data_IF_524419020442
#
_entry.id   IF_524419020442
#
_cell.length_a   1.000
_cell.length_b   1.000
_cell.length_c   1.000
_cell.angle_alpha   90.00
_cell.angle_beta   90.00
_cell.angle_gamma   90.00
#
_symmetry.space_group_name_H-M   'P 1'
#
loop_
_entity.id
_entity.type
_entity.pdbx_description
1 polymer ?
#
# COMPACT_ATOMS: atom_id res chain seq x y z
N UNK A 1 -22.75 67.35 12.45
CA UNK A 1 -22.22 66.39 11.86
C UNK A 1 -21.35 66.41 10.71
N UNK A 2 -20.36 66.66 10.44
CA UNK A 2 -19.52 67.33 9.28
C UNK A 2 -19.33 66.21 8.22
N UNK A 3 -19.16 66.99 7.04
CA UNK A 3 -19.04 65.60 5.64
C UNK A 3 -17.77 65.58 5.61
N UNK A 4 -17.25 65.50 6.81
CA UNK A 4 -15.52 64.57 6.92
C UNK A 4 -16.08 63.23 7.41
N UNK A 5 -16.96 63.35 7.79
CA UNK A 5 -17.38 62.14 9.15
C UNK A 5 -17.87 61.08 7.96
N UNK A 6 -18.67 61.57 7.17
CA UNK A 6 -19.78 60.62 6.17
C UNK A 6 -18.74 59.91 5.56
N UNK A 7 -17.67 60.90 4.98
CA UNK A 7 -16.17 59.99 4.15
C UNK A 7 -15.25 58.44 4.89
N UNK A 8 -15.30 59.28 6.38
CA UNK A 8 -14.36 58.05 6.97
C UNK A 8 -15.72 56.99 7.13
N UNK A 9 -16.84 56.98 7.36
CA UNK A 9 -18.06 55.97 7.67
C UNK A 9 -17.76 55.02 6.30
N UNK A 10 -17.66 55.38 5.43
CA UNK A 10 -17.95 54.70 4.05
C UNK A 10 -16.65 54.13 3.43
N UNK A 11 -15.49 54.61 4.58
CA UNK A 11 -14.42 53.70 3.87
C UNK A 11 -14.37 52.61 4.51
N UNK A 12 -14.48 52.88 5.96
CA UNK A 12 -15.14 51.64 7.25
C UNK A 12 -15.71 50.88 6.63
N UNK A 13 -16.83 50.74 6.02
CA UNK A 13 -17.69 49.87 5.62
C UNK A 13 -17.28 49.30 4.36
N UNK A 14 -16.47 49.38 4.17
CA UNK A 14 -15.88 48.94 2.65
C UNK A 14 -14.56 47.80 3.24
N UNK A 15 -14.55 48.15 4.19
CA UNK A 15 -13.22 47.11 4.63
C UNK A 15 -13.77 45.88 5.26
N UNK A 16 -14.96 46.04 5.80
CA UNK A 16 -16.14 44.60 6.20
C UNK A 16 -16.45 44.40 4.97
N UNK A 17 -16.56 44.36 3.98
CA UNK A 17 -16.93 43.86 2.75
C UNK A 17 -16.04 43.45 2.35
N UNK A 18 -15.15 42.08 2.70
CA UNK A 18 -14.54 41.39 2.52
C UNK A 18 -14.45 40.23 2.25
N UNK A 19 -15.68 39.67 1.51
CA UNK A 19 -15.71 38.34 0.95
C UNK A 19 -16.02 37.36 2.41
N UNK A 20 -17.37 37.22 2.44
CA UNK A 20 -18.13 36.34 2.99
C UNK A 20 -17.99 35.19 1.52
N UNK A 21 -18.12 34.04 1.99
CA UNK A 21 -18.03 32.33 1.44
C UNK A 21 -16.79 31.66 0.79
N UNK A 22 -16.09 30.86 1.63
CA UNK A 22 -16.34 29.62 1.34
C UNK A 22 -17.16 28.44 2.65
N UNK A 23 -17.84 27.91 1.77
CA UNK A 23 -19.06 27.38 2.36
C UNK A 23 -18.74 25.89 3.32
N UNK A 24 -18.80 25.70 4.57
CA UNK A 24 -19.25 24.73 4.93
C UNK A 24 -18.79 23.24 5.43
N UNK A 25 -17.30 23.86 5.59
CA UNK A 25 -16.22 22.78 6.15
C UNK A 25 -16.97 22.16 7.62
N UNK A 26 -17.69 21.20 7.35
CA UNK A 26 -18.06 20.03 8.48
C UNK A 26 -16.84 20.20 9.64
N UNK A 27 -17.10 19.94 11.40
CA UNK A 27 -16.24 20.85 11.94
C UNK A 27 -15.44 19.31 11.92
N UNK A 28 -16.36 18.11 12.06
CA UNK A 28 -15.91 16.91 11.57
C UNK A 28 -14.34 16.50 10.31
N UNK A 29 -14.90 17.27 9.19
CA UNK A 29 -13.56 17.63 8.39
C UNK A 29 -12.43 18.06 8.62
N UNK A 30 -12.33 19.36 9.61
CA UNK A 30 -11.09 20.13 10.29
C UNK A 30 -10.60 19.04 11.44
N UNK A 31 -11.25 18.54 12.19
CA UNK A 31 -10.91 17.15 13.03
C UNK A 31 -10.12 16.15 12.42
N UNK A 32 -10.30 15.73 11.01
CA UNK A 32 -10.32 14.26 10.50
C UNK A 32 -9.20 14.95 9.44
N UNK A 33 -9.30 15.82 9.23
CA UNK A 33 -7.85 16.66 8.32
C UNK A 33 -6.48 17.25 9.21
N UNK A 34 -7.02 17.32 10.89
CA UNK A 34 -5.55 17.53 11.74
C UNK A 34 -5.16 15.84 11.99
N UNK A 35 -6.15 14.50 12.17
CA UNK A 35 -5.68 13.71 12.50
C UNK A 35 -4.90 13.06 11.05
N UNK A 36 -5.27 13.29 9.85
CA UNK A 36 -4.41 13.34 8.92
C UNK A 36 -3.23 13.71 8.71
N UNK A 37 -3.06 14.49 9.55
CA UNK A 37 -1.92 15.14 9.33
C UNK A 37 -0.87 14.75 11.07
N UNK A 38 -1.23 14.03 11.35
CA UNK A 38 -0.37 12.99 12.51
C UNK A 38 0.11 12.06 11.51
N UNK A 39 1.38 11.82 12.14
CA UNK A 39 2.47 10.31 11.51
C UNK A 39 0.96 9.22 11.71
N UNK A 40 0.15 9.16 12.99
CA UNK A 40 -0.61 8.21 13.31
C UNK A 40 -1.60 8.21 11.88
N UNK A 41 -2.41 8.83 11.92
CA UNK A 41 -3.34 8.90 10.78
C UNK A 41 -3.47 8.99 9.61
N UNK A 42 -1.84 9.49 9.33
CA UNK A 42 -1.40 9.00 7.43
C UNK A 42 -0.76 7.43 7.37
N UNK A 43 -0.63 6.61 8.84
CA UNK A 43 -0.50 5.28 8.78
C UNK A 43 -1.72 4.26 8.58
N UNK A 44 -2.63 5.44 9.21
CA UNK A 44 -4.12 4.88 9.48
C UNK A 44 -5.08 4.79 7.93
N UNK A 45 -4.86 6.25 7.47
CA UNK A 45 -5.61 6.06 6.10
C UNK A 45 -4.82 5.04 4.76
N UNK A 46 -3.15 5.13 4.53
CA UNK A 46 -2.41 3.79 4.01
C UNK A 46 -3.31 2.50 4.14
N UNK A 47 -3.44 2.36 5.62
CA UNK A 47 -3.92 0.95 5.81
C UNK A 47 -5.53 0.89 5.12
N UNK A 48 -6.33 1.57 5.32
CA UNK A 48 -7.48 1.48 5.06
C UNK A 48 -7.47 1.52 3.62
N UNK A 49 -6.96 2.48 2.72
CA UNK A 49 -6.65 2.70 1.17
C UNK A 49 -6.03 1.25 0.99
N UNK A 50 -5.18 0.89 1.17
CA UNK A 50 -4.64 -0.97 0.99
C UNK A 50 -5.98 -2.30 1.22
N UNK A 51 -6.63 -1.59 1.90
CA UNK A 51 -7.57 -2.54 2.15
C UNK A 51 -8.79 -2.54 1.14
N UNK A 52 -9.18 -1.32 0.90
CA UNK A 52 -9.66 -0.73 -0.23
C UNK A 52 -9.68 -1.29 -1.82
N UNK A 53 -7.96 -1.27 -2.09
CA UNK A 53 -7.31 -1.68 -3.20
C UNK A 53 -7.46 -3.26 -3.05
N UNK A 54 -7.37 -4.14 -1.57
CA UNK A 54 -7.42 -5.50 -1.25
C UNK A 54 -8.94 -6.16 -1.82
N UNK A 55 -10.16 -5.52 -1.80
CA UNK A 55 -11.02 -5.67 -1.89
C UNK A 55 -11.46 -5.75 -3.27
N UNK A 56 -11.29 -4.35 -4.39
CA UNK A 56 -10.95 -4.12 -5.77
C UNK A 56 -10.23 -5.14 -6.14
N UNK A 57 -9.27 -5.41 -5.91
CA UNK A 57 -8.28 -6.83 -7.01
C UNK A 57 -9.07 -8.01 -6.63
N UNK A 58 -9.73 -8.20 -5.69
CA UNK A 58 -9.80 -9.68 -5.23
C UNK A 58 -11.02 -9.88 -5.95
N UNK A 59 -12.06 -8.82 -6.10
CA UNK A 59 -13.55 -8.84 -7.01
C UNK A 59 -12.65 -8.68 -8.23
N UNK A 60 -12.36 -8.00 -8.66
CA UNK A 60 -11.94 -7.99 -9.92
C UNK A 60 -11.50 -9.45 -11.12
N UNK A 61 -10.33 -9.84 -10.73
CA UNK A 61 -9.36 -10.70 -10.36
C UNK A 61 -9.55 -11.79 -9.96
N UNK A 62 -10.50 -12.64 -9.19
CA UNK A 62 -11.08 -14.00 -8.40
C UNK A 62 -11.51 -14.52 -9.68
N UNK A 63 -12.30 -13.75 -10.65
CA UNK A 63 -13.64 -14.33 -11.09
C UNK A 63 -12.71 -14.71 -12.57
N UNK A 64 -11.81 -14.00 -13.44
CA UNK A 64 -11.20 -13.86 -14.43
C UNK A 64 -10.59 -15.27 -14.43
N UNK A 65 -9.67 -15.73 -13.19
CA UNK A 65 -8.61 -16.93 -12.57
C UNK A 65 -9.04 -17.92 -12.52
N UNK A 66 -10.19 -17.71 -12.29
CA UNK A 66 -11.73 -19.20 -12.02
C UNK A 66 -12.12 -19.19 -13.36
N UNK A 67 -12.12 -18.41 -14.54
CA UNK A 67 -12.52 -18.42 -15.86
C UNK A 67 -11.45 -19.32 -16.32
N UNK A 68 -10.21 -19.01 -16.49
CA UNK A 68 -9.16 -19.19 -16.87
C UNK A 68 -8.68 -20.87 -16.58
N UNK A 69 -8.77 -21.06 -15.20
CA UNK A 69 -8.53 -22.30 -15.21
C UNK A 69 -9.63 -23.42 -15.52
N UNK A 70 -10.73 -22.94 -15.20
CA UNK A 70 -11.54 -23.44 -15.76
C UNK A 70 -10.99 -23.99 -17.52
N UNK A 71 -11.27 -22.96 -18.22
CA UNK A 71 -10.75 -23.27 -19.66
C UNK A 71 -9.32 -24.38 -19.94
N UNK A 72 -8.62 -23.95 -19.09
CA UNK A 72 -7.24 -24.88 -19.11
C UNK A 72 -7.35 -26.48 -18.88
N UNK A 73 -8.63 -26.10 -17.72
CA UNK A 73 -9.02 -27.56 -17.36
C UNK A 73 -10.34 -28.01 -18.53
N UNK A 74 -10.94 -27.64 -19.35
CA UNK A 74 -11.61 -28.27 -20.25
C UNK A 74 -10.72 -28.70 -21.36
N UNK A 75 -9.62 -27.81 -22.03
CA UNK A 75 -8.68 -28.38 -22.82
C UNK A 75 -7.91 -29.31 -22.31
N UNK A 76 -7.24 -29.57 -21.12
CA UNK A 76 -6.81 -31.14 -20.76
C UNK A 76 -7.74 -31.91 -21.29
N UNK A 77 -8.90 -32.22 -20.47
CA UNK A 77 -10.24 -33.09 -20.22
C UNK A 77 -10.48 -33.24 -22.05
N UNK A 78 -10.23 -32.39 -22.77
CA UNK A 78 -10.51 -32.51 -24.03
C UNK A 78 -9.03 -33.20 -24.65
N UNK A 79 -8.17 -32.98 -24.50
CA UNK A 79 -6.60 -33.71 -24.77
C UNK A 79 -6.57 -35.49 -24.59
N UNK A 80 -7.09 -35.24 -23.14
CA UNK A 80 -7.22 -36.88 -22.77
C UNK A 80 -8.06 -37.61 -23.18
N UNK A 81 -9.48 -37.18 -23.56
CA UNK A 81 -10.37 -37.45 -24.35
C UNK A 81 -10.30 -38.15 -25.52
N UNK A 82 -9.45 -37.17 -26.61
CA UNK A 82 -8.97 -37.27 -27.35
C UNK A 82 -8.05 -38.41 -27.99
N UNK A 83 -6.71 -38.22 -27.40
CA UNK A 83 -5.75 -39.43 -26.85
C UNK A 83 -6.64 -40.78 -26.74
N UNK A 84 -7.57 -40.58 -25.65
CA UNK A 84 -8.26 -42.46 -25.69
C UNK A 84 -9.16 -42.75 -26.56
N UNK A 85 -9.73 -41.77 -27.32
CA UNK A 85 -10.58 -42.27 -28.76
C UNK A 85 -10.03 -42.43 -29.32
N UNK A 86 -8.78 -41.96 -29.63
CA UNK A 86 -7.76 -42.54 -30.69
C UNK A 86 -7.22 -44.04 -29.97
N UNK A 87 -7.35 -44.16 -28.92
CA UNK A 87 -6.69 -45.60 -28.10
C UNK A 87 -7.54 -46.47 -28.71
N UNK A 88 -9.02 -46.49 -28.99
CA UNK A 88 -10.00 -47.27 -29.51
C UNK A 88 -10.15 -47.75 -31.10
N UNK A 89 -9.81 -46.13 -31.52
CA UNK A 89 -10.23 -46.50 -32.72
C UNK A 89 -9.25 -47.53 -33.65
N UNK A 90 -7.91 -48.18 -32.95
CA UNK A 90 -6.81 -49.10 -33.47
C UNK A 90 -6.81 -50.33 -32.96
N UNK A 91 -7.55 -51.29 -33.90
CA UNK A 91 -8.05 -52.69 -33.58
C UNK A 91 -6.57 -53.33 -33.15
N UNK A 92 -5.28 -53.04 -33.62
CA UNK A 92 -3.86 -52.86 -32.95
C UNK A 92 -2.90 -51.94 -32.14
N UNK A 93 -2.85 -51.50 -31.21
CA UNK A 93 -1.52 -50.27 -30.54
C UNK A 93 -0.26 -50.58 -31.36
N UNK A 94 -0.04 -49.92 -31.95
CA UNK A 94 1.48 -49.97 -32.78
C UNK A 94 2.31 -48.37 -31.78
N UNK A 95 3.13 -48.93 -31.10
CA UNK A 95 3.92 -47.93 -29.84
C UNK A 95 4.17 -46.82 -31.09
N UNK A 96 4.67 -47.05 -31.79
CA UNK A 96 5.68 -45.86 -32.90
C UNK A 96 4.59 -44.68 -33.70
N UNK A 97 3.84 -45.51 -34.19
CA UNK A 97 2.47 -44.96 -34.57
C UNK A 97 1.65 -44.10 -33.90
N UNK A 98 1.40 -45.04 -32.86
CA UNK A 98 0.56 -43.86 -31.25
C UNK A 98 1.43 -42.99 -30.87
N UNK A 99 2.85 -42.97 -30.89
CA UNK A 99 3.41 -42.13 -29.80
C UNK A 99 3.29 -40.83 -30.80
N UNK A 100 3.80 -41.09 -32.18
CA UNK A 100 3.93 -40.23 -33.12
C UNK A 100 2.18 -39.37 -33.29
N UNK A 101 1.38 -39.72 -33.25
CA UNK A 101 -0.07 -39.27 -33.38
C UNK A 101 0.21 -38.14 -31.41
N UNK A 102 0.26 -39.00 -31.00
CA UNK A 102 0.24 -38.55 -29.48
C UNK A 102 0.83 -37.51 -29.17
N UNK A 103 2.32 -37.03 -29.54
CA UNK A 103 2.99 -36.06 -29.94
C UNK A 103 2.17 -35.02 -30.32
N UNK A 104 1.76 -34.67 -31.91
CA UNK A 104 0.96 -33.66 -32.19
C UNK A 104 0.22 -33.38 -31.35
N UNK A 105 -1.05 -34.47 -30.68
CA UNK A 105 -2.02 -33.57 -29.99
C UNK A 105 -1.30 -33.08 -28.89
N UNK A 106 -0.57 -33.67 -28.05
CA UNK A 106 -0.12 -32.96 -26.91
C UNK A 106 0.89 -31.55 -27.12
N UNK A 107 1.99 -31.65 -28.43
CA UNK A 107 2.01 -30.31 -28.91
C UNK A 107 1.10 -28.82 -28.99
N UNK A 108 -0.36 -29.69 -29.37
CA UNK A 108 -1.32 -28.55 -29.74
C UNK A 108 -1.84 -28.40 -28.08
N UNK A 109 -1.99 -29.36 -27.57
CA UNK A 109 -2.25 -29.03 -25.82
C UNK A 109 -0.84 -27.98 -25.10
N UNK A 110 -0.18 -28.12 -25.57
CA UNK A 110 1.23 -27.07 -24.74
C UNK A 110 0.98 -25.76 -25.35
N UNK A 111 0.81 -25.76 -27.13
CA UNK A 111 1.03 -24.22 -27.30
C UNK A 111 -0.34 -23.69 -26.66
N UNK A 112 -1.42 -24.17 -26.70
CA UNK A 112 -2.44 -23.47 -25.80
C UNK A 112 -2.49 -23.59 -24.37
N UNK A 113 -1.50 -24.11 -23.66
CA UNK A 113 -1.63 -24.15 -22.74
C UNK A 113 -0.48 -23.19 -21.95
N UNK A 114 0.66 -22.71 -23.03
CA UNK A 114 1.49 -21.50 -23.01
C UNK A 114 0.70 -20.24 -23.50
N UNK A 115 -0.21 -20.29 -24.11
CA UNK A 115 -0.98 -19.15 -24.04
C UNK A 115 -2.06 -18.54 -22.83
N UNK A 116 -2.79 -19.39 -22.43
CA UNK A 116 -2.82 -19.28 -21.01
C UNK A 116 -2.11 -18.98 -20.13
N UNK A 117 -0.99 -19.28 -19.69
CA UNK A 117 -0.09 -18.97 -18.70
C UNK A 117 0.54 -17.51 -19.21
N UNK A 118 0.19 -16.92 -20.54
CA UNK A 118 0.68 -15.70 -20.61
C UNK A 118 -0.42 -15.03 -20.38
N UNK A 119 -1.60 -15.01 -20.33
CA UNK A 119 -2.82 -14.30 -19.92
C UNK A 119 -2.77 -14.83 -18.63
N UNK A 120 -2.14 -15.10 -17.98
CA UNK A 120 -2.60 -14.98 -16.10
C UNK A 120 -2.97 -16.33 -15.54
N UNK A 121 -2.65 -18.14 -16.25
CA UNK A 121 -3.21 -18.82 -15.26
C UNK A 121 -2.01 -19.81 -14.70
N UNK A 122 -2.29 -19.73 -13.50
CA UNK A 122 -0.68 -20.16 -12.86
C UNK A 122 -0.49 -21.55 -12.32
N UNK A 123 -1.44 -22.72 -13.24
CA UNK A 123 -1.01 -23.79 -12.90
C UNK A 123 -1.43 -24.50 -11.83
N UNK A 124 -2.29 -23.70 -11.10
CA UNK A 124 -3.18 -24.26 -9.76
C UNK A 124 -4.34 -25.18 -10.79
N UNK A 125 -4.58 -26.63 -10.27
CA UNK A 125 -5.93 -26.89 -10.39
C UNK A 125 -6.84 -26.98 -9.13
N UNK A 126 -7.91 -26.66 -9.78
CA UNK A 126 -9.36 -26.37 -9.02
C UNK A 126 -10.39 -27.42 -8.26
N UNK A 127 -8.65 -28.35 -7.95
CA UNK A 127 -9.87 -29.39 -7.45
C UNK A 127 -9.84 -29.65 -5.85
N UNK A 128 -11.45 -28.85 -6.03
CA UNK A 128 -11.60 -29.15 -4.79
C UNK A 128 -11.64 -28.83 -2.99
N UNK A 129 -10.39 -29.32 -2.74
CA UNK A 129 -9.74 -29.09 -1.44
C UNK A 129 -8.20 -27.84 -1.03
N UNK A 130 -7.68 -27.61 -2.00
CA UNK A 130 -7.58 -26.66 -1.57
C UNK A 130 -7.34 -25.09 -2.55
N UNK A 131 -8.60 -24.62 -1.88
CA UNK A 131 -8.76 -22.93 -3.40
C UNK A 131 -7.03 -22.32 -2.84
N UNK A 132 -6.26 -22.57 -3.35
CA UNK A 132 -4.96 -21.69 -3.26
C UNK A 132 -5.61 -20.75 -4.32
N UNK A 133 -6.55 -19.57 -3.92
CA UNK A 133 -6.95 -18.66 -4.77
C UNK A 133 -5.97 -17.46 -4.52
N UNK A 134 -5.13 -17.01 -6.16
CA UNK A 134 -3.88 -16.34 -5.39
C UNK A 134 -4.32 -14.66 -5.06
N UNK A 135 -6.03 -14.49 -5.28
CA UNK A 135 -6.12 -13.19 -4.74
C UNK A 135 -6.84 -13.38 -3.11
N UNK A 136 -6.04 -14.25 -2.44
CA UNK A 136 -6.79 -13.95 -0.93
C UNK A 136 -6.44 -12.53 -0.56
N UNK A 137 -7.74 -12.74 0.68
CA UNK A 137 -7.69 -11.18 1.87
C UNK A 137 -6.58 -10.48 1.98
N UNK A 138 -5.79 -11.55 2.55
CA UNK A 138 -4.36 -10.98 3.15
C UNK A 138 -3.00 -11.08 1.49
N UNK A 139 -3.35 -12.00 0.73
CA UNK A 139 -2.34 -11.49 -0.84
C UNK A 139 -2.59 -10.63 -1.19
N UNK A 140 -4.02 -9.83 -1.89
CA UNK A 140 -4.84 -8.54 -2.39
C UNK A 140 -4.32 -7.74 -1.54
N UNK A 141 -4.45 -7.80 -0.23
CA UNK A 141 -3.92 -6.60 0.59
C UNK A 141 -2.19 -6.34 0.71
N UNK A 142 -1.54 -7.30 0.63
CA UNK A 142 0.13 -6.96 0.36
C UNK A 142 0.21 -6.95 -1.06
N UNK A 143 -0.49 -7.48 -2.23
CA UNK A 143 -0.29 -6.25 -3.46
C UNK A 143 -1.03 -5.25 -3.48
N UNK A 144 -1.66 -4.79 -2.79
CA UNK A 144 -2.68 -3.62 -2.74
C UNK A 144 -1.51 -2.55 -2.21
N UNK A 145 -0.39 -2.96 -0.99
CA UNK A 145 0.60 -2.47 -0.53
C UNK A 145 1.76 -1.81 -1.04
N UNK A 146 2.30 -3.17 -2.19
CA UNK A 146 3.16 -3.15 -3.01
C UNK A 146 2.85 -2.07 -3.94
N UNK A 147 1.93 -2.16 -5.09
CA UNK A 147 1.66 -1.03 -6.02
C UNK A 147 1.80 0.66 -5.21
N UNK A 148 0.91 0.70 -3.87
CA UNK A 148 1.27 1.87 -3.92
C UNK A 148 2.76 2.62 -3.38
N UNK A 149 3.33 1.60 -2.97
CA UNK A 149 4.84 2.00 -2.50
C UNK A 149 5.92 2.13 -3.53
N UNK A 150 5.21 1.23 -4.98
CA UNK A 150 6.56 1.11 -5.57
C UNK A 150 5.96 1.70 -6.73
N UNK A 151 4.38 2.25 -7.01
CA UNK A 151 4.17 3.16 -8.39
C UNK A 151 4.23 5.14 -8.08
N UNK A 152 4.38 5.46 -7.07
CA UNK A 152 4.39 6.51 -6.45
C UNK A 152 6.07 6.98 -6.17
N UNK A 153 6.94 7.68 -7.57
CA UNK A 153 8.03 7.81 -7.13
C UNK A 153 8.06 8.76 -5.81
N UNK A 154 7.09 9.76 -6.21
CA UNK A 154 7.20 10.88 -5.39
C UNK A 154 6.87 10.40 -3.92
N UNK A 155 6.35 9.71 -3.37
CA UNK A 155 5.80 8.62 -1.91
C UNK A 155 7.12 8.63 -1.95
N UNK A 156 8.28 7.85 -2.32
CA UNK A 156 9.26 7.34 -1.79
C UNK A 156 9.99 8.36 -1.24
N UNK A 157 10.47 9.68 -2.39
CA UNK A 157 11.44 10.63 -1.61
C UNK A 157 10.44 11.48 -0.23
N UNK A 158 9.34 11.82 0.00
CA UNK A 158 8.63 12.06 0.82
C UNK A 158 8.29 11.53 2.26
N UNK A 159 8.23 10.42 1.76
CA UNK A 159 8.09 9.37 3.29
C UNK A 159 9.52 8.94 3.42
N UNK A 160 10.51 8.78 2.62
CA UNK A 160 12.23 8.28 3.13
C UNK A 160 12.73 9.84 3.78
N UNK A 161 12.70 11.21 2.98
CA UNK A 161 13.02 12.15 3.27
C UNK A 161 12.10 12.81 4.95
N UNK A 162 10.55 12.60 4.85
CA UNK A 162 10.14 12.48 6.26
C UNK A 162 10.69 11.66 7.35
N UNK A 163 10.90 10.38 6.96
CA UNK A 163 11.49 9.07 8.26
C UNK A 163 12.93 9.78 8.46
N UNK A 164 14.08 10.11 7.52
CA UNK A 164 14.94 10.90 8.40
C UNK A 164 15.00 11.76 8.89
N UNK A 165 14.16 12.67 8.08
CA UNK A 165 13.75 14.08 9.40
C UNK A 165 13.20 13.71 10.72
N UNK A 166 12.21 13.54 10.92
CA UNK A 166 12.21 12.40 12.03
C UNK A 166 13.45 11.96 12.70
N UNK A 167 14.10 11.43 12.08
CA UNK A 167 15.26 10.18 12.91
C UNK A 167 16.44 11.49 13.28
N UNK A 168 16.17 12.22 12.40
CA UNK A 168 17.38 13.64 12.63
C UNK A 168 17.11 14.43 13.74
N UNK A 169 15.90 14.79 13.79
CA UNK A 169 15.07 15.68 14.66
C UNK A 169 15.28 14.85 16.18
N UNK A 170 15.01 13.91 16.33
CA UNK A 170 15.06 13.28 17.26
C UNK A 170 16.37 13.06 17.98
N UNK A 171 17.29 12.56 17.08
CA UNK A 171 19.09 12.18 17.82
C UNK A 171 19.43 13.72 18.26
N UNK A 172 18.82 15.07 17.32
CA UNK A 172 19.70 15.97 17.87
C UNK A 172 18.75 16.79 19.10
N UNK A 173 17.80 16.56 19.37
CA UNK A 173 16.81 16.89 20.55
C UNK A 173 17.40 15.76 21.70
N UNK A 174 17.62 14.46 21.17
CA UNK A 174 18.27 13.42 22.67
C UNK A 174 19.98 14.48 22.69
N UNK A 175 20.64 14.72 21.70
CA UNK A 175 21.70 15.50 22.20
C UNK A 175 21.76 16.60 22.99
N UNK A 176 21.23 17.62 22.75
CA UNK A 176 20.71 18.92 23.66
C UNK A 176 20.09 18.61 24.94
N UNK A 177 19.39 17.47 24.97
CA UNK A 177 18.46 17.26 26.64
C UNK A 177 20.18 16.59 27.42
N UNK A 178 20.83 15.86 26.89
CA UNK A 178 22.51 15.44 26.99
C UNK A 178 23.15 16.82 27.50
N UNK A 179 23.59 17.73 26.69
CA UNK A 179 23.71 18.62 27.15
C UNK A 179 23.83 19.38 28.25
N UNK A 180 22.17 19.50 28.03
CA UNK A 180 21.84 20.77 29.21
C UNK A 180 21.93 20.02 30.56
N UNK A 181 21.57 18.51 30.48
CA UNK A 181 21.52 17.66 31.51
C UNK A 181 23.41 17.46 32.02
N UNK A 182 24.24 17.84 31.73
CA UNK A 182 25.55 17.55 31.45
C UNK A 182 26.51 19.41 32.13
N UNK A 183 25.46 20.11 31.72
CA UNK A 183 26.04 21.36 32.00
C UNK A 183 25.62 21.92 33.57
N UNK A 184 23.66 21.14 33.90
CA UNK A 184 23.27 21.48 35.00
C UNK A 184 24.32 20.88 36.18
N UNK A 185 24.52 19.76 35.68
CA UNK A 185 25.36 18.62 36.95
C UNK A 185 26.86 18.94 37.05
N UNK A 186 27.50 20.14 36.10
CA UNK A 186 28.95 20.90 36.08
C UNK A 186 28.52 21.93 36.91
N UNK A 187 27.47 22.40 36.97
CA UNK A 187 26.77 23.56 37.42
C UNK A 187 26.40 23.21 39.26
N UNK A 188 25.81 22.34 39.19
CA UNK A 188 25.43 22.48 40.74
C UNK A 188 27.04 21.32 41.61
N UNK A 189 27.92 20.83 40.51
CA UNK A 189 28.78 20.23 41.29
C UNK A 189 29.99 21.60 41.79
N UNK A 190 29.52 22.83 41.13
CA UNK A 190 30.98 23.82 41.16
C UNK A 190 29.89 24.61 42.44
N UNK A 191 28.65 24.67 42.54
CA UNK A 191 27.82 25.53 43.83
C UNK A 191 27.90 24.83 45.03
N UNK A 192 27.88 23.09 44.57
CA UNK A 192 28.56 22.72 46.28
C UNK A 192 29.92 22.35 46.59
N UNK A 193 30.72 22.42 45.55
CA UNK A 193 32.09 22.88 45.67
C UNK A 193 32.44 23.97 46.56
N UNK A 194 31.88 25.18 45.75
CA UNK A 194 31.69 26.57 46.47
C UNK A 194 31.62 26.72 47.71
N UNK A 195 30.27 26.06 47.98
CA UNK A 195 29.99 26.20 49.38
C UNK A 195 30.35 25.78 50.45
N UNK A 196 31.24 24.26 50.50
CA UNK A 196 32.03 23.30 50.88
C UNK A 196 33.32 24.45 51.25
N UNK A 197 33.76 25.20 50.38
CA UNK A 197 34.95 25.89 50.78
C UNK A 197 34.55 26.85 51.91
N UNK A 198 33.64 27.74 51.08
CA UNK A 198 32.75 28.80 52.14
C UNK A 198 32.71 28.10 53.36
N UNK A 199 32.79 26.91 54.07
CA UNK A 199 32.44 26.86 55.10
C UNK A 199 33.64 26.07 56.18
N UNK A 200 34.84 26.06 55.44
CA UNK A 200 36.33 25.20 55.75
C UNK A 200 36.93 26.86 56.05
N UNK A 201 36.36 27.79 55.69
CA UNK A 201 36.96 28.87 56.07
C UNK A 201 36.51 29.48 57.35
N UNK A 202 35.25 29.57 57.35
CA UNK A 202 34.51 30.01 58.68
C UNK A 202 34.87 28.88 60.10
#
# INVERSE_FOLDING_TARGET
MSSADRKRNSMRKRQTMGKEKDRGKCWCCRRLLAFLFSHIGLGFLVFAYSLVGAFIFRHFEEPYEKGKALEVFSIRNTTVHKLWTKTLELNVLYKENWTSMASIEIEKFQQNLIQAVREGYDGKQTTGTSNHNQWSLFGSWIYSVTVITTIDPILQFYTVFRIYSVFIHTHYAIQSALCVTAVDMVVDMGVKSSNQILFDIL
#
